data_IF_163658792966
#
_entry.id   IF_163658792966
#
_cell.length_a   1.000
_cell.length_b   1.000
_cell.length_c   1.000
_cell.angle_alpha   90.00
_cell.angle_beta   90.00
_cell.angle_gamma   90.00
#
_symmetry.space_group_name_H-M   'P 1'
#
loop_
_entity.id
_entity.type
_entity.pdbx_description
1 polymer ?
#
# COMPACT_ATOMS: atom_id res chain seq x y z
N UNK A 1 -6.61 -19.42 55.11
CA UNK A 1 -6.79 -17.95 54.84
C UNK A 1 -5.40 -17.43 53.95
N UNK A 2 -3.99 -18.13 54.40
CA UNK A 2 -2.42 -18.14 54.06
C UNK A 2 -2.82 -17.90 52.62
N UNK A 3 -3.43 -19.15 51.85
CA UNK A 3 -3.20 -19.70 50.27
C UNK A 3 -4.37 -18.74 49.71
N UNK A 4 -5.39 -17.95 50.45
CA UNK A 4 -6.32 -17.14 49.40
C UNK A 4 -5.33 -15.51 49.36
N UNK A 5 -4.57 -15.37 50.16
CA UNK A 5 -3.57 -13.85 50.38
C UNK A 5 -2.59 -14.01 49.36
N UNK A 6 -2.34 -15.35 49.29
CA UNK A 6 -0.85 -15.48 47.77
C UNK A 6 -1.78 -15.30 46.39
N UNK A 7 -2.73 -15.53 46.20
CA UNK A 7 -3.76 -15.59 44.62
C UNK A 7 -3.82 -14.03 44.33
N UNK A 8 -4.51 -13.27 45.66
CA UNK A 8 -4.87 -11.48 45.89
C UNK A 8 -2.97 -10.84 45.14
N UNK A 9 -2.20 -11.39 45.91
CA UNK A 9 -0.89 -11.02 45.82
C UNK A 9 -0.30 -11.16 44.38
N UNK A 10 -0.61 -11.68 43.67
CA UNK A 10 -0.50 -12.48 41.89
C UNK A 10 -1.59 -11.42 41.10
N UNK A 11 -2.44 -10.81 41.60
CA UNK A 11 -3.39 -10.09 40.41
C UNK A 11 -3.02 -8.86 40.53
N UNK A 12 -2.06 -8.04 41.61
CA UNK A 12 -1.52 -6.81 41.17
C UNK A 12 -0.24 -6.16 40.99
N UNK A 13 0.46 -7.15 40.26
CA UNK A 13 1.39 -6.27 39.39
C UNK A 13 1.42 -6.33 38.04
N UNK A 14 0.51 -6.37 37.54
CA UNK A 14 0.51 -6.33 35.74
C UNK A 14 -0.34 -5.34 35.84
N UNK A 15 0.70 -3.64 36.03
CA UNK A 15 0.73 -2.64 35.26
C UNK A 15 1.29 -2.41 33.76
N UNK A 16 0.94 -2.99 33.22
CA UNK A 16 1.18 -2.72 31.46
C UNK A 16 1.24 -1.39 30.87
N UNK A 17 1.97 -0.83 31.25
CA UNK A 17 2.49 0.43 30.86
C UNK A 17 1.71 0.30 28.90
N UNK A 18 0.90 0.86 28.20
CA UNK A 18 0.48 1.33 26.85
C UNK A 18 1.66 2.48 26.52
N UNK A 19 2.45 2.23 25.98
CA UNK A 19 4.00 3.50 25.95
C UNK A 19 2.76 3.91 24.19
N UNK A 20 2.49 5.22 24.88
CA UNK A 20 2.27 5.79 23.99
C UNK A 20 3.40 6.22 22.90
N UNK A 21 3.20 5.69 21.87
CA UNK A 21 4.13 6.03 20.87
C UNK A 21 3.84 7.39 19.57
N UNK A 22 4.80 8.04 19.55
CA UNK A 22 4.66 8.93 18.15
C UNK A 22 4.21 8.44 17.14
N UNK A 23 3.33 9.31 16.33
CA UNK A 23 2.71 8.71 15.24
C UNK A 23 2.65 9.95 14.37
N UNK A 24 2.53 9.06 13.19
CA UNK A 24 1.90 9.98 11.53
C UNK A 24 0.85 9.62 10.86
N UNK A 25 0.02 11.26 10.68
CA UNK A 25 -1.14 10.27 10.78
C UNK A 25 -1.44 11.01 9.09
N UNK A 26 -1.57 9.89 7.86
CA UNK A 26 -2.51 10.97 6.58
C UNK A 26 -3.68 11.04 6.39
N UNK A 27 -3.60 12.13 5.98
CA UNK A 27 -4.64 12.92 5.87
C UNK A 27 -5.23 13.16 4.41
N UNK A 28 -6.72 13.00 3.81
CA UNK A 28 -7.30 13.39 2.84
C UNK A 28 -8.14 14.48 3.39
N UNK A 29 -8.10 16.01 2.66
CA UNK A 29 -8.80 16.54 2.93
C UNK A 29 -8.82 16.91 4.50
N UNK A 30 -7.87 17.12 5.25
CA UNK A 30 -8.68 17.19 6.46
C UNK A 30 -8.53 15.95 7.35
N UNK A 31 -9.14 14.58 6.27
CA UNK A 31 -9.52 13.70 7.45
C UNK A 31 -8.90 12.49 7.45
N UNK A 32 -8.40 11.94 8.70
CA UNK A 32 -7.52 10.86 8.97
C UNK A 32 -7.92 9.63 7.83
N UNK A 33 -7.22 9.17 7.31
CA UNK A 33 -7.94 8.20 6.40
C UNK A 33 -6.79 6.83 6.84
N UNK A 34 -5.22 7.46 6.90
CA UNK A 34 -4.48 5.74 7.85
C UNK A 34 -3.76 6.88 8.96
N UNK A 35 -3.18 5.94 10.28
CA UNK A 35 -2.23 6.24 11.04
C UNK A 35 -1.40 5.34 11.01
N UNK A 36 -0.27 5.71 11.38
CA UNK A 36 0.70 4.59 10.79
C UNK A 36 1.77 5.09 12.53
N UNK A 37 1.73 3.98 13.03
CA UNK A 37 2.71 3.85 14.39
C UNK A 37 4.27 3.15 13.96
N UNK A 38 5.45 3.14 15.08
CA UNK A 38 6.16 1.98 15.66
C UNK A 38 5.59 0.46 14.92
N UNK A 39 6.46 -0.23 13.96
CA UNK A 39 5.84 -2.10 13.83
C UNK A 39 4.65 -1.96 12.88
N UNK A 40 4.43 -1.03 12.15
CA UNK A 40 3.80 -0.36 10.74
C UNK A 40 4.59 -0.64 9.64
N UNK A 41 4.00 -1.40 8.54
CA UNK A 41 4.36 -1.83 7.18
C UNK A 41 4.00 -0.08 6.43
N UNK A 42 5.05 0.19 6.20
CA UNK A 42 4.62 2.05 4.53
C UNK A 42 5.54 1.80 3.50
N UNK A 43 4.27 2.02 2.31
CA UNK A 43 4.92 2.18 1.13
C UNK A 43 5.44 3.80 1.13
N UNK A 44 6.49 3.90 0.71
CA UNK A 44 6.49 5.36 0.24
C UNK A 44 7.39 6.24 -0.75
N UNK A 45 6.81 7.07 -1.60
CA UNK A 45 7.86 7.48 -2.66
C UNK A 45 8.72 8.91 -1.65
N UNK A 46 9.88 9.08 -2.07
CA UNK A 46 10.60 10.20 -1.47
C UNK A 46 10.27 11.78 -2.86
N UNK A 47 10.84 12.74 -1.82
CA UNK A 47 10.71 14.02 -2.88
C UNK A 47 11.60 13.93 -4.40
N UNK A 48 12.74 12.57 -3.98
CA UNK A 48 13.73 12.51 -5.20
C UNK A 48 13.27 11.39 -5.95
N UNK A 49 12.00 11.10 -5.89
CA UNK A 49 11.67 9.98 -6.43
C UNK A 49 11.66 8.18 -6.47
N UNK A 50 13.01 8.11 -5.19
CA UNK A 50 13.23 6.40 -4.51
C UNK A 50 11.86 6.27 -3.70
N UNK A 51 11.60 5.30 -4.16
CA UNK A 51 9.98 4.08 -3.83
C UNK A 51 10.90 3.21 -2.49
N UNK A 52 10.26 3.07 -1.40
CA UNK A 52 10.67 2.32 -0.40
C UNK A 52 9.38 1.60 0.21
N UNK A 53 9.75 0.57 0.83
CA UNK A 53 8.71 -0.19 1.04
C UNK A 53 9.15 -1.02 2.14
N UNK A 54 8.67 -1.01 3.53
CA UNK A 54 9.32 -1.04 4.54
C UNK A 54 8.63 -1.00 5.96
N UNK A 55 9.39 -1.16 6.89
CA UNK A 55 8.43 -1.32 8.27
C UNK A 55 9.04 -0.59 9.06
N UNK A 56 8.07 0.63 9.44
CA UNK A 56 8.45 1.83 10.74
C UNK A 56 8.76 1.51 11.96
N UNK A 57 9.95 1.23 12.00
CA UNK A 57 11.14 0.61 13.22
C UNK A 57 10.69 1.98 14.33
N UNK A 58 10.58 3.48 14.13
CA UNK A 58 10.31 4.41 14.80
C UNK A 58 9.93 5.20 14.17
N UNK A 59 9.28 6.69 15.49
CA UNK A 59 8.53 8.10 14.68
C UNK A 59 9.30 8.64 15.84
N UNK A 60 9.63 9.60 15.43
CA UNK A 60 10.12 10.62 16.62
C UNK A 60 10.62 11.87 15.71
N UNK A 61 10.41 13.24 16.00
CA UNK A 61 11.01 14.61 15.88
C UNK A 61 10.60 14.58 14.25
N UNK A 62 9.76 14.75 14.23
CA UNK A 62 8.93 14.56 13.08
C UNK A 62 9.80 13.84 11.71
N UNK A 63 10.41 12.89 12.30
CA UNK A 63 11.31 11.62 11.31
C UNK A 63 10.82 10.09 11.45
N UNK A 64 10.78 9.64 10.35
CA UNK A 64 10.30 8.42 10.26
C UNK A 64 11.13 7.58 9.96
N UNK A 65 11.91 6.27 10.84
CA UNK A 65 13.00 5.28 10.58
C UNK A 65 12.17 4.11 10.17
N UNK A 66 13.20 3.83 8.86
CA UNK A 66 12.26 2.59 7.98
C UNK A 66 13.16 1.53 8.63
N UNK A 67 12.88 0.08 8.01
CA UNK A 67 13.48 -0.77 8.18
C UNK A 67 13.36 -1.99 6.62
N UNK A 68 13.82 -1.89 5.73
CA UNK A 68 13.68 -2.34 4.17
C UNK A 68 14.58 -3.64 4.37
N UNK A 69 13.73 -4.64 3.97
CA UNK A 69 14.22 -6.33 3.33
C UNK A 69 14.49 -6.38 2.18
N UNK A 70 15.60 -6.62 2.04
CA UNK A 70 15.74 -6.92 0.84
C UNK A 70 15.79 -8.60 -0.10
N UNK A 71 14.32 -9.16 -0.34
CA UNK A 71 14.28 -10.66 -0.01
C UNK A 71 14.69 -11.02 -1.31
N UNK A 72 15.30 -11.71 -2.09
CA UNK A 72 15.44 -12.81 -2.75
C UNK A 72 15.08 -14.29 -2.67
N UNK A 73 15.25 -14.70 -4.07
CA UNK A 73 15.77 -16.35 -4.47
C UNK A 73 16.88 -16.85 -4.35
N UNK A 74 16.97 -17.74 -3.56
CA UNK A 74 18.75 -18.44 -3.07
C UNK A 74 18.29 -19.91 -3.28
N UNK A 75 19.22 -20.58 -3.94
CA UNK A 75 19.54 -21.98 -4.01
C UNK A 75 19.44 -22.78 -2.78
N UNK A 76 19.25 -23.55 -2.65
CA UNK A 76 19.55 -24.45 -1.05
C UNK A 76 20.19 -25.70 -2.15
N UNK A 77 21.19 -26.67 -1.05
CA UNK A 77 21.50 -27.62 -1.65
C UNK A 77 21.03 -28.72 -2.13
N UNK A 78 20.06 -28.58 -1.82
CA UNK A 78 18.79 -29.52 -2.78
C UNK A 78 18.68 -29.30 -4.32
N UNK A 79 18.73 -27.73 -4.74
CA UNK A 79 18.94 -27.27 -5.51
C UNK A 79 17.39 -26.93 -5.63
N UNK A 80 16.54 -26.60 -4.62
CA UNK A 80 15.25 -25.73 -4.69
C UNK A 80 15.54 -24.82 -4.06
N UNK A 81 14.55 -23.41 -4.41
CA UNK A 81 14.49 -21.83 -4.24
C UNK A 81 13.28 -21.65 -3.12
N UNK A 82 14.85 -20.86 -1.92
CA UNK A 82 13.94 -20.56 -0.50
C UNK A 82 14.01 -18.52 -0.96
N UNK A 83 12.93 -18.43 -0.02
CA UNK A 83 13.62 -16.76 -0.14
C UNK A 83 14.09 -16.78 1.13
N UNK A 84 15.03 -15.87 0.67
CA UNK A 84 15.82 -15.84 1.79
C UNK A 84 16.21 -13.87 1.82
N UNK A 85 16.20 -13.30 2.85
CA UNK A 85 17.02 -11.76 3.41
C UNK A 85 18.06 -11.64 3.11
N UNK A 86 18.39 -11.19 1.81
CA UNK A 86 19.97 -10.75 1.30
C UNK A 86 20.63 -9.81 2.30
N UNK A 87 19.46 -8.81 2.63
CA UNK A 87 20.12 -7.32 3.34
C UNK A 87 19.49 -6.12 3.91
N UNK A 88 19.23 -5.80 4.80
CA UNK A 88 18.34 -4.68 5.55
C UNK A 88 19.18 -3.70 5.11
N UNK A 89 18.29 -2.67 4.63
CA UNK A 89 18.69 -0.96 4.84
C UNK A 89 17.95 -0.44 5.80
N UNK A 90 18.38 0.69 6.32
CA UNK A 90 17.93 1.67 7.72
C UNK A 90 17.80 3.02 6.85
N UNK A 91 16.60 3.37 7.23
CA UNK A 91 16.51 4.85 6.69
C UNK A 91 16.09 5.42 7.44
N UNK A 92 16.33 7.34 7.62
CA UNK A 92 15.76 8.15 8.00
C UNK A 92 15.12 8.82 7.31
N UNK A 93 13.92 9.38 7.32
CA UNK A 93 13.42 10.50 6.65
C UNK A 93 12.53 11.48 7.35
N UNK A 94 12.71 12.81 7.23
CA UNK A 94 11.80 13.92 7.61
C UNK A 94 10.22 13.71 6.63
N UNK A 95 9.23 14.11 7.73
CA UNK A 95 7.82 13.48 6.82
C UNK A 95 7.54 14.50 5.73
N UNK A 96 8.44 15.80 5.40
CA UNK A 96 8.62 16.55 4.82
C UNK A 96 9.09 16.24 3.37
N UNK A 97 10.01 14.89 2.98
CA UNK A 97 10.87 14.28 2.46
C UNK A 97 9.97 13.53 1.74
N UNK A 98 8.65 13.07 2.23
CA UNK A 98 7.88 12.01 1.57
C UNK A 98 7.09 12.76 0.45
N UNK A 99 7.18 12.39 -1.00
CA UNK A 99 6.43 13.26 -1.64
C UNK A 99 5.03 11.78 -1.87
N UNK A 100 5.02 10.93 -1.74
CA UNK A 100 3.68 10.61 -1.45
C UNK A 100 3.58 9.24 -0.86
N UNK A 101 2.56 8.56 0.08
CA UNK A 101 2.38 7.40 0.32
C UNK A 101 1.86 6.18 -0.96
N UNK A 102 2.63 5.17 -0.79
CA UNK A 102 2.70 4.42 -1.92
C UNK A 102 3.64 4.41 -3.37
N UNK A 103 3.52 4.01 -4.23
CA UNK A 103 4.19 4.20 -5.28
C UNK A 103 4.03 4.77 -6.27
N UNK A 104 4.81 6.42 -6.59
CA UNK A 104 4.45 6.63 -8.18
C UNK A 104 5.31 6.78 -9.23
N UNK A 105 4.94 6.98 -10.58
CA UNK A 105 6.11 6.78 -11.10
C UNK A 105 5.92 5.46 -12.04
N UNK A 106 5.34 4.90 -12.09
CA UNK A 106 5.43 3.69 -12.78
C UNK A 106 5.74 3.80 -13.83
N UNK A 107 6.97 2.96 -14.51
CA UNK A 107 7.54 2.93 -16.12
C UNK A 107 6.65 2.83 -17.17
N UNK A 108 5.90 2.18 -16.48
CA UNK A 108 4.20 1.03 -17.37
C UNK A 108 3.58 2.05 -16.95
N UNK A 109 2.09 3.09 -17.55
CA UNK A 109 1.10 3.84 -17.16
C UNK A 109 0.34 2.39 -16.94
N UNK A 110 0.03 2.45 -15.87
CA UNK A 110 -1.05 0.73 -15.88
C UNK A 110 -2.60 1.74 -15.67
N UNK A 111 -2.56 2.32 -15.66
CA UNK A 111 -3.88 3.80 -15.60
C UNK A 111 -4.41 3.40 -16.85
N UNK A 112 -3.20 4.35 -17.87
CA UNK A 112 -3.41 4.40 -19.31
C UNK A 112 -4.02 2.98 -19.91
N UNK A 113 -3.23 1.99 -19.50
CA UNK A 113 -3.44 0.86 -20.22
C UNK A 113 -4.84 -0.11 -20.03
N UNK A 114 -5.25 0.18 -18.38
CA UNK A 114 -6.63 -0.17 -18.31
C UNK A 114 -7.56 0.91 -19.19
N UNK A 115 -7.17 1.79 -18.88
CA UNK A 115 -8.32 2.91 -19.74
C UNK A 115 -8.38 2.39 -21.47
N UNK A 116 -7.32 1.97 -21.77
CA UNK A 116 -7.10 1.86 -23.44
C UNK A 116 -7.77 0.18 -23.55
N UNK A 117 -7.85 -0.87 -22.42
CA UNK A 117 -7.74 -2.15 -22.61
C UNK A 117 -9.56 -1.71 -22.32
N UNK A 118 -10.34 -1.15 -21.58
CA UNK A 118 -11.60 -0.77 -21.34
C UNK A 118 -12.41 -0.15 -21.96
N UNK A 119 -11.75 1.11 -22.90
CA UNK A 119 -12.25 1.96 -24.42
C UNK A 119 -12.02 0.95 -25.63
N UNK A 120 -11.13 0.79 -25.87
CA UNK A 120 -11.00 -0.74 -27.01
C UNK A 120 -12.04 -1.57 -26.69
N UNK A 121 -12.15 -2.06 -25.90
CA UNK A 121 -13.28 -2.88 -25.40
C UNK A 121 -14.40 -2.85 -25.54
N UNK A 122 -14.67 -2.04 -25.37
CA UNK A 122 -15.99 -1.41 -25.14
C UNK A 122 -16.58 -0.81 -26.67
N UNK A 123 -15.72 -0.34 -27.08
CA UNK A 123 -15.94 0.21 -28.87
C UNK A 123 -16.34 -1.18 -29.74
N UNK A 124 -15.34 -1.96 -29.69
CA UNK A 124 -15.49 -3.42 -30.22
C UNK A 124 -16.46 -4.04 -29.74
N UNK A 125 -17.05 -3.72 -28.79
CA UNK A 125 -18.40 -5.05 -27.83
C UNK A 125 -19.32 -4.16 -28.88
N UNK A 126 -19.42 -2.86 -28.76
CA UNK A 126 -20.67 -2.17 -29.50
C UNK A 126 -20.41 -2.18 -31.10
N UNK A 127 -19.49 -2.09 -31.60
CA UNK A 127 -19.47 -2.71 -33.16
C UNK A 127 -19.68 -3.63 -33.53
N UNK A 128 -19.25 -4.59 -32.83
CA UNK A 128 -20.14 -6.24 -33.10
C UNK A 128 -21.33 -6.16 -32.65
N UNK A 129 -21.73 -5.99 -31.51
CA UNK A 129 -23.24 -5.46 -31.42
C UNK A 129 -24.00 -4.94 -32.49
N UNK A 130 -23.20 -3.99 -33.13
CA UNK A 130 -24.36 -3.51 -34.34
C UNK A 130 -23.81 -4.10 -35.43
N UNK A 131 -22.91 -4.82 -35.77
CA UNK A 131 -22.27 -5.78 -36.68
C UNK A 131 -23.51 -7.11 -36.45
N UNK A 132 -23.68 -7.65 -35.95
CA UNK A 132 -24.64 -8.60 -34.44
C UNK A 132 -26.28 -8.05 -35.85
N UNK A 133 -27.05 -6.84 -35.60
CA UNK A 133 -27.99 -6.49 -36.03
C UNK A 133 -28.34 -5.81 -37.22
N UNK A 134 -26.71 -5.50 -38.12
CA UNK A 134 -26.79 -5.20 -39.46
C UNK A 134 -26.44 -5.95 -40.09
N UNK A 135 -25.73 -7.13 -39.90
CA UNK A 135 -25.00 -8.07 -41.02
C UNK A 135 -24.84 -9.49 -40.24
N UNK A 136 -25.75 -9.98 -40.10
CA UNK A 136 -25.58 -11.19 -39.13
C UNK A 136 -24.36 -12.31 -39.77
N UNK A 137 -24.34 -11.86 -41.09
CA UNK A 137 -23.35 -13.35 -41.61
C UNK A 137 -21.89 -12.62 -41.27
N UNK A 138 -21.04 -11.74 -41.42
CA UNK A 138 -20.24 -10.98 -40.83
C UNK A 138 -20.20 -11.04 -39.19
N UNK A 139 -21.09 -11.47 -38.66
CA UNK A 139 -20.71 -11.60 -36.81
C UNK A 139 -20.12 -12.64 -36.47
N UNK A 140 -19.15 -12.15 -35.55
CA UNK A 140 -18.23 -13.04 -35.08
C UNK A 140 -18.25 -13.14 -33.66
N UNK A 141 -19.13 -14.28 -32.80
CA UNK A 141 -19.30 -14.18 -31.65
C UNK A 141 -18.14 -14.18 -30.53
N UNK A 142 -16.68 -14.82 -31.38
CA UNK A 142 -15.51 -15.09 -30.57
C UNK A 142 -14.77 -13.64 -30.36
N UNK A 143 -15.09 -13.01 -31.62
CA UNK A 143 -14.87 -11.30 -31.08
C UNK A 143 -15.54 -10.43 -30.66
N UNK A 144 -16.93 -10.25 -30.19
CA UNK A 144 -17.94 -10.18 -29.30
C UNK A 144 -17.63 -10.66 -27.53
N UNK A 145 -16.89 -11.77 -27.56
CA UNK A 145 -16.79 -12.38 -26.03
C UNK A 145 -15.18 -11.85 -26.14
N UNK A 146 -14.16 -11.91 -26.97
CA UNK A 146 -12.89 -11.09 -26.95
C UNK A 146 -13.02 -9.62 -26.73
N UNK A 147 -13.85 -8.84 -27.27
CA UNK A 147 -13.86 -7.48 -26.97
C UNK A 147 -14.35 -7.22 -25.52
N UNK A 148 -15.77 -7.91 -24.53
CA UNK A 148 -16.38 -8.20 -23.55
C UNK A 148 -15.40 -8.58 -22.38
N UNK A 149 -14.34 -9.54 -22.88
CA UNK A 149 -13.32 -9.84 -22.25
C UNK A 149 -12.33 -8.79 -21.46
N UNK A 150 -12.24 -8.24 -22.83
CA UNK A 150 -11.28 -7.04 -22.87
C UNK A 150 -11.79 -5.80 -22.00
N UNK A 151 -12.66 -5.52 -22.33
CA UNK A 151 -13.35 -4.44 -21.15
C UNK A 151 -13.15 -4.70 -20.04
N UNK A 152 -13.85 -6.15 -19.70
CA UNK A 152 -13.98 -6.51 -18.05
C UNK A 152 -12.11 -6.40 -17.73
N UNK A 153 -11.33 -6.51 -18.35
CA UNK A 153 -9.87 -6.83 -17.59
C UNK A 153 -9.61 -5.38 -17.42
N UNK A 154 -9.96 -4.42 -18.44
CA UNK A 154 -9.97 -3.33 -18.25
C UNK A 154 -10.21 -2.60 -17.15
N UNK A 155 -11.53 -2.46 -16.96
CA UNK A 155 -12.19 -2.20 -15.74
C UNK A 155 -12.03 -2.94 -14.64
N UNK A 156 -11.31 -4.39 -14.59
CA UNK A 156 -10.63 -4.28 -13.19
C UNK A 156 -9.22 -3.96 -13.14
N UNK A 157 -8.70 -3.79 -13.81
CA UNK A 157 -7.01 -3.14 -13.88
C UNK A 157 -7.29 -1.93 -13.38
N UNK A 158 -8.35 -0.93 -13.85
CA UNK A 158 -8.63 0.70 -13.79
C UNK A 158 -9.13 0.66 -12.22
N UNK A 159 -9.67 -0.46 -11.43
CA UNK A 159 -10.78 -0.17 -10.23
C UNK A 159 -9.42 -1.02 -9.18
N UNK A 160 -8.37 -1.57 -9.96
CA UNK A 160 -6.90 -2.44 -9.05
C UNK A 160 -5.59 -1.47 -8.89
N UNK A 161 -5.58 -0.46 -10.07
CA UNK A 161 -4.54 0.54 -10.21
C UNK A 161 -4.68 1.68 -8.55
N UNK A 162 -3.76 1.10 -8.07
CA UNK A 162 -3.50 1.91 -6.51
C UNK A 162 -2.76 3.05 -7.45
N UNK A 163 -3.47 4.30 -6.59
CA UNK A 163 -3.01 5.98 -7.43
C UNK A 163 -1.77 6.20 -6.00
N UNK A 164 -0.63 6.13 -6.22
CA UNK A 164 -0.11 6.84 -4.47
C UNK A 164 -0.79 7.91 -4.15
N UNK A 165 -0.53 8.21 -2.99
CA UNK A 165 -1.26 9.32 -2.31
C UNK A 165 0.39 10.60 -2.36
N UNK A 166 -0.42 11.24 -3.32
CA UNK A 166 0.79 12.76 -3.66
C UNK A 166 0.61 13.92 -2.36
N UNK A 167 1.19 13.50 -1.43
CA UNK A 167 1.30 14.73 -0.09
C UNK A 167 1.44 16.08 -0.64
N UNK A 168 0.17 16.80 -0.69
CA UNK A 168 0.34 18.26 -1.22
C UNK A 168 -1.01 18.84 -0.71
N UNK A 169 -2.56 19.38 -1.67
CA UNK A 169 -3.40 19.87 -1.16
C UNK A 169 -4.54 19.31 -0.79
N UNK A 170 -4.31 17.94 -1.46
CA UNK A 170 -5.20 16.39 -1.62
C UNK A 170 -5.07 15.96 0.24
N UNK A 171 -3.63 15.36 0.22
CA UNK A 171 -3.19 14.87 0.94
C UNK A 171 -2.11 15.29 1.83
N UNK A 172 -2.06 15.06 3.16
CA UNK A 172 -1.28 15.74 4.33
C UNK A 172 -0.93 14.39 4.88
N UNK A 173 0.65 14.63 5.03
CA UNK A 173 1.39 14.07 6.34
C UNK A 173 1.57 14.91 7.67
N UNK A 174 0.81 14.48 9.28
CA UNK A 174 1.09 15.47 9.81
C UNK A 174 1.48 14.10 11.27
N UNK A 175 2.63 14.68 11.47
CA UNK A 175 3.25 14.62 13.11
C UNK A 175 2.62 14.75 13.87
N UNK A 176 2.10 13.28 15.36
CA UNK A 176 1.22 13.73 16.17
C UNK A 176 2.58 12.84 17.27
N UNK A 177 3.56 14.16 17.41
CA UNK A 177 4.47 13.44 19.46
C UNK A 177 3.59 13.66 20.23
N UNK A 178 3.78 12.39 20.91
CA UNK A 178 2.76 12.24 22.56
C UNK A 178 3.87 12.64 23.35
N UNK A 179 3.58 13.62 23.84
CA UNK A 179 4.98 14.47 24.87
C UNK A 179 4.46 13.33 26.23
N UNK A 180 5.44 12.78 26.79
CA UNK A 180 4.91 12.10 27.89
C UNK A 180 5.13 13.43 28.83
N UNK A 181 3.91 14.08 28.99
CA UNK A 181 3.89 15.14 30.29
C UNK A 181 3.63 14.22 31.31
N UNK A 182 5.34 13.28 31.54
CA UNK A 182 5.07 13.02 33.48
C UNK A 182 5.35 14.29 34.29
N UNK A 183 3.79 14.65 34.57
CA UNK A 183 3.64 15.21 36.31
C UNK A 183 4.19 14.17 37.28
#
# INVERSE_FOLDING_TARGET
>A
MKRILLFFLLSTGAQIFAQSSDMILLKKNNKTVKRYFADTDIDLTTTTGAYISGTITKIKNDSIFLKQYVIRQVPTQLGVYVLDTLTTYYYKYHYNQVHAIGKTGRRFNLSASAASLLGGGLILTVASGVVYLADRNKFSPTLLIASASLATIGYVMAKTTGKGMIIGKRYSLVYLGISDNKK
#
